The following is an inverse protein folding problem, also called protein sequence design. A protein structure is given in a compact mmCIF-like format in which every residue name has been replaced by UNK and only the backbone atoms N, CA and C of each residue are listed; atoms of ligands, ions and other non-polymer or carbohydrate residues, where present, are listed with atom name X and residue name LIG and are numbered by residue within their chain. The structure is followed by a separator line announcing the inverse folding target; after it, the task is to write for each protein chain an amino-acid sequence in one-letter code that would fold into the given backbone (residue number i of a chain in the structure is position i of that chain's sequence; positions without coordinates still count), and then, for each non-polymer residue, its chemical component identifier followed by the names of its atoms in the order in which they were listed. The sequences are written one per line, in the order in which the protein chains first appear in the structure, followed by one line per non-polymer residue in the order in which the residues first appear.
data_IF_032771329452
#
_entry.id   IF_032771329452
#
_cell.length_a   1.000
_cell.length_b   1.000
_cell.length_c   1.000
_cell.angle_alpha   90.00
_cell.angle_beta   90.00
_cell.angle_gamma   90.00
#
_symmetry.space_group_name_H-M   'P 1'
#
loop_
_entity.id
_entity.type
_entity.pdbx_description
1 polymer ?
#
# COMPACT_ATOMS: atom_id res chain seq x y z
N UNK A 1 11.17 31.01 -14.57
CA UNK A 1 11.60 30.87 -13.11
C UNK A 1 11.62 28.91 -13.14
N UNK A 2 12.69 28.87 -12.62
CA UNK A 2 12.55 27.27 -12.23
C UNK A 2 11.77 26.86 -11.25
N UNK A 3 10.93 26.06 -11.23
CA UNK A 3 9.81 25.86 -9.50
C UNK A 3 10.92 25.00 -8.75
N UNK A 4 11.34 25.27 -7.86
CA UNK A 4 12.17 24.75 -7.11
C UNK A 4 11.50 23.69 -6.05
N UNK A 5 12.10 22.05 -5.66
CA UNK A 5 11.12 21.33 -5.09
C UNK A 5 10.61 21.87 -3.85
N UNK A 6 10.88 22.03 -2.78
CA UNK A 6 10.16 23.19 -1.98
C UNK A 6 8.75 24.07 -1.76
N UNK A 7 9.27 24.76 -3.35
CA UNK A 7 7.93 25.29 -4.18
C UNK A 7 6.82 24.53 -4.65
N UNK A 8 7.16 23.34 -5.23
CA UNK A 8 6.18 22.37 -5.67
C UNK A 8 5.54 21.60 -4.72
N UNK A 9 6.20 21.30 -3.63
CA UNK A 9 5.99 20.48 -2.58
C UNK A 9 4.77 21.77 -1.68
N UNK A 10 4.59 22.97 -1.30
CA UNK A 10 4.07 23.93 -0.63
C UNK A 10 3.10 23.85 -1.60
N UNK A 11 2.75 24.29 -3.05
CA UNK A 11 2.13 24.03 -3.75
C UNK A 11 0.97 23.22 -3.67
N UNK A 12 1.63 21.42 -3.84
CA UNK A 12 0.89 20.47 -3.53
C UNK A 12 0.16 20.29 -2.82
N UNK A 13 0.91 20.73 -1.44
CA UNK A 13 0.06 20.30 -0.23
C UNK A 13 -1.46 21.59 0.19
N UNK A 14 -1.06 22.96 -0.42
CA UNK A 14 -2.27 23.79 -0.21
C UNK A 14 -3.10 23.64 -1.60
N UNK A 15 -3.13 22.67 -2.59
CA UNK A 15 -3.87 22.55 -3.48
C UNK A 15 -3.94 20.70 -3.98
N UNK A 16 -4.37 20.45 -3.14
CA UNK A 16 -4.70 18.63 -3.54
C UNK A 16 -5.02 18.44 -4.99
N UNK A 17 -5.86 18.95 -5.51
CA UNK A 17 -6.86 19.31 -6.68
C UNK A 17 -5.39 19.41 -7.83
N UNK A 18 -4.35 19.96 -7.76
CA UNK A 18 -3.48 20.39 -8.84
C UNK A 18 -2.64 19.27 -9.26
N UNK A 19 -2.34 19.63 -10.82
CA UNK A 19 -1.65 18.41 -10.91
C UNK A 19 -0.23 18.15 -10.19
N UNK A 20 0.23 17.19 -10.26
CA UNK A 20 1.73 17.14 -9.09
C UNK A 20 2.93 16.81 -10.73
N UNK A 21 2.48 16.70 -11.77
CA UNK A 21 3.54 15.96 -12.83
C UNK A 21 4.75 17.12 -12.46
N UNK A 22 4.65 18.37 -12.49
CA UNK A 22 5.80 18.98 -11.71
C UNK A 22 6.42 18.34 -11.23
N UNK A 23 5.79 18.45 -9.73
CA UNK A 23 6.43 17.47 -8.09
C UNK A 23 7.42 16.37 -8.76
N UNK A 24 6.32 15.83 -9.31
CA UNK A 24 7.29 14.46 -10.07
C UNK A 24 8.53 14.59 -10.74
N UNK A 25 8.36 15.23 -11.65
CA UNK A 25 9.85 15.75 -12.82
C UNK A 25 11.03 16.28 -12.01
N UNK A 26 10.28 16.55 -10.64
CA UNK A 26 11.62 17.47 -10.05
C UNK A 26 12.31 16.49 -9.13
N UNK A 27 11.20 15.48 -8.56
CA UNK A 27 11.71 14.58 -7.36
C UNK A 27 12.84 13.54 -8.01
N UNK A 28 12.58 13.30 -9.20
CA UNK A 28 13.34 12.61 -10.36
C UNK A 28 14.75 13.17 -10.28
N UNK A 29 14.94 14.49 -9.98
CA UNK A 29 16.17 15.06 -10.65
C UNK A 29 16.85 15.93 -9.11
N UNK A 30 15.92 15.90 -8.18
CA UNK A 30 16.44 16.38 -6.92
C UNK A 30 16.81 15.23 -5.70
N UNK A 31 17.90 15.50 -5.34
CA UNK A 31 18.35 14.98 -4.13
C UNK A 31 17.48 14.97 -3.13
N UNK A 32 17.39 14.24 -2.33
CA UNK A 32 16.03 13.92 -1.40
C UNK A 32 17.07 13.18 -0.17
N UNK A 33 16.57 12.68 0.92
CA UNK A 33 16.67 12.60 2.44
C UNK A 33 15.89 12.13 2.78
N UNK A 34 16.64 10.57 3.19
CA UNK A 34 15.74 9.90 4.52
C UNK A 34 15.94 9.94 5.83
N UNK A 35 14.90 9.92 6.89
CA UNK A 35 15.33 9.78 8.19
C UNK A 35 15.59 8.02 8.49
N UNK A 36 16.93 8.22 8.94
CA UNK A 36 16.80 6.50 9.26
C UNK A 36 17.81 6.50 10.93
N UNK A 37 17.40 5.11 11.34
CA UNK A 37 17.80 4.63 12.68
C UNK A 37 18.99 3.52 12.44
N UNK A 38 20.22 4.12 13.46
CA UNK A 38 21.02 3.38 13.07
C UNK A 38 22.04 3.43 14.09
N UNK A 39 22.98 3.07 13.97
CA UNK A 39 24.34 2.87 14.70
C UNK A 39 25.01 4.41 15.12
N UNK A 40 25.51 5.35 16.08
CA UNK A 40 26.40 6.30 15.02
C UNK A 40 27.60 6.20 14.49
N UNK A 41 27.07 7.35 13.70
CA UNK A 41 28.17 7.10 12.40
C UNK A 41 29.95 7.74 13.50
N UNK A 42 30.92 7.57 13.05
CA UNK A 42 31.74 8.10 13.61
C UNK A 42 32.43 9.87 12.63
N UNK A 43 33.41 10.32 13.06
CA UNK A 43 32.94 11.85 13.06
C UNK A 43 33.76 11.96 11.57
N UNK A 44 32.44 12.86 10.65
CA UNK A 44 33.47 13.09 8.86
C UNK A 44 32.44 11.80 7.63
N UNK A 45 31.98 10.76 8.79
CA UNK A 45 31.28 10.02 7.92
C UNK A 45 30.02 10.25 7.35
N UNK A 46 29.76 9.51 6.14
CA UNK A 46 28.60 10.24 5.74
C UNK A 46 28.44 8.06 5.20
N UNK A 47 27.18 8.04 5.64
CA UNK A 47 26.50 6.73 4.84
C UNK A 47 25.32 7.10 3.18
N UNK A 48 25.93 6.69 2.43
CA UNK A 48 24.87 6.68 1.15
C UNK A 48 24.81 5.11 0.59
N UNK A 49 23.28 4.92 0.46
CA UNK A 49 22.84 3.85 0.40
C UNK A 49 22.87 2.99 -1.23
N UNK A 50 23.18 2.42 -2.38
CA UNK A 50 22.84 2.82 -3.52
C UNK A 50 21.77 1.24 -3.91
N UNK A 51 21.42 0.11 -2.47
CA UNK A 51 20.69 -0.81 -2.43
C UNK A 51 20.65 -0.87 -1.03
N UNK A 52 19.08 -2.05 -1.16
CA UNK A 52 18.02 -1.93 0.24
C UNK A 52 18.70 -2.69 0.60
N UNK A 53 19.06 -3.28 1.73
CA UNK A 53 19.67 -4.63 2.27
C UNK A 53 18.58 -5.16 3.26
N UNK A 54 18.22 -6.52 3.72
CA UNK A 54 17.08 -7.00 4.52
C UNK A 54 17.18 -5.93 6.02
N UNK A 55 18.02 -5.36 6.28
CA UNK A 55 18.13 -4.38 7.21
C UNK A 55 17.35 -2.89 7.05
N UNK A 56 16.88 -2.75 6.03
CA UNK A 56 17.27 -1.09 5.83
C UNK A 56 16.13 0.07 6.50
N UNK A 57 17.15 0.54 7.32
CA UNK A 57 16.78 1.05 9.23
C UNK A 57 16.39 2.14 8.63
N UNK A 58 15.36 2.80 8.00
CA UNK A 58 14.61 3.53 7.80
C UNK A 58 13.36 3.50 8.76
N UNK A 59 13.45 5.20 9.11
CA UNK A 59 12.06 5.68 10.10
C UNK A 59 11.09 5.67 9.25
N UNK A 60 10.00 5.31 9.72
CA UNK A 60 8.48 5.25 9.13
C UNK A 60 7.08 5.73 10.25
N UNK A 61 6.44 6.30 10.05
CA UNK A 61 5.08 6.45 10.27
C UNK A 61 4.53 5.79 10.07
N UNK A 62 3.48 5.29 11.70
CA UNK A 62 2.39 4.03 11.20
C UNK A 62 1.05 4.85 11.32
N UNK A 63 0.26 4.68 9.67
CA UNK A 63 -1.02 4.81 9.58
C UNK A 63 -1.81 4.63 10.43
N UNK A 64 -2.17 5.64 11.34
CA UNK A 64 -3.12 4.77 12.74
C UNK A 64 -4.61 4.60 12.47
N UNK A 65 -4.88 4.65 10.69
CA UNK A 65 -6.13 4.38 10.64
C UNK A 65 -6.08 3.03 9.86
N UNK A 66 -5.62 2.43 8.56
CA UNK A 66 -5.35 1.76 8.17
C UNK A 66 -4.10 0.58 8.36
N UNK A 67 -3.07 1.64 9.02
CA UNK A 67 -2.02 0.11 9.62
C UNK A 67 -1.00 0.19 8.66
N UNK A 68 -0.60 0.52 7.33
CA UNK A 68 0.46 0.66 6.72
C UNK A 68 1.44 1.69 7.47
N UNK A 69 2.76 2.02 7.06
CA UNK A 69 3.60 2.82 7.41
C UNK A 69 3.88 4.20 6.14
N UNK A 70 4.15 5.17 6.72
CA UNK A 70 5.28 6.08 5.31
C UNK A 70 6.20 6.63 5.68
N UNK A 71 7.02 6.31 4.74
CA UNK A 71 8.35 7.27 5.21
C UNK A 71 8.56 8.41 4.68
N UNK A 72 9.16 9.12 5.76
CA UNK A 72 9.20 10.23 5.84
C UNK A 72 10.55 10.95 4.61
N UNK A 73 10.52 11.48 4.02
CA UNK A 73 11.62 12.05 2.76
C UNK A 73 11.24 13.55 2.76
N UNK A 74 12.59 13.86 2.41
CA UNK A 74 12.95 15.84 2.96
C UNK A 74 13.87 16.11 1.94
N UNK A 75 13.59 17.22 1.48
CA UNK A 75 14.47 18.36 0.12
C UNK A 75 15.80 18.73 0.62
N UNK A 76 16.08 18.51 2.01
CA UNK A 76 17.11 19.44 2.96
C UNK A 76 17.41 18.13 3.70
N UNK A 77 18.94 17.99 4.04
CA UNK A 77 19.66 17.23 5.00
C UNK A 77 19.29 18.28 6.57
N UNK A 78 19.08 19.63 6.52
CA UNK A 78 18.66 20.62 7.37
C UNK A 78 17.31 19.84 8.53
N UNK A 79 16.52 20.11 7.21
CA UNK A 79 14.73 19.16 7.36
C UNK A 79 14.84 17.92 8.24
N UNK A 80 15.24 17.69 8.18
CA UNK A 80 16.05 15.81 8.96
C UNK A 80 15.90 16.25 10.03
N UNK A 81 16.99 17.24 10.67
CA UNK A 81 17.06 17.48 12.32
C UNK A 81 15.84 18.13 13.19
N UNK A 82 15.09 19.11 12.09
CA UNK A 82 14.40 19.95 12.02
C UNK A 82 12.84 19.69 12.72
N UNK A 83 12.84 17.94 11.74
CA UNK A 83 11.33 17.03 11.67
C UNK A 83 11.76 16.32 12.97
N UNK A 84 13.04 15.91 13.85
CA UNK A 84 13.22 15.07 14.73
C UNK A 84 12.87 15.73 15.81
N UNK A 85 13.56 17.30 15.90
CA UNK A 85 12.92 18.20 17.02
C UNK A 85 11.85 18.27 17.23
N UNK A 86 11.26 18.77 15.93
CA UNK A 86 9.85 18.96 16.18
C UNK A 86 8.73 18.02 16.83
N UNK A 87 9.10 17.18 16.59
CA UNK A 87 8.56 16.09 17.26
C UNK A 87 8.90 15.47 18.58
N UNK A 88 10.29 15.60 19.22
CA UNK A 88 11.45 15.25 20.07
C UNK A 88 11.13 13.88 20.01
N UNK A 89 11.51 13.05 18.77
CA UNK A 89 11.77 11.72 18.70
C UNK A 89 12.50 11.27 19.20
N UNK A 90 12.67 10.32 19.85
CA UNK A 90 13.56 9.52 20.79
C UNK A 90 13.79 8.12 19.93
N UNK A 91 15.47 8.09 20.32
CA UNK A 91 15.90 7.10 19.32
C UNK A 91 16.10 5.70 20.20
N UNK A 92 15.97 4.19 19.66
CA UNK A 92 16.50 2.67 20.60
C UNK A 92 17.85 3.20 21.55
N UNK A 93 18.30 2.74 22.28
CA UNK A 93 18.81 2.35 23.09
C UNK A 93 20.41 1.79 22.12
N UNK A 94 21.62 2.52 21.94
CA UNK A 94 22.94 2.63 21.15
C UNK A 94 22.50 3.09 19.18
N UNK A 95 21.46 3.76 18.99
CA UNK A 95 20.99 4.25 17.89
C UNK A 95 20.57 5.54 17.87
N UNK A 96 21.26 6.46 16.94
CA UNK A 96 20.85 7.92 16.49
C UNK A 96 20.16 8.12 15.27
N UNK A 97 19.91 9.08 14.86
CA UNK A 97 18.77 10.18 14.14
C UNK A 97 19.82 9.89 12.84
N UNK A 98 19.96 9.53 11.91
CA UNK A 98 20.76 9.98 10.60
C UNK A 98 19.84 10.37 9.56
N UNK A 99 20.66 11.10 8.86
CA UNK A 99 20.14 11.99 7.23
C UNK A 99 20.66 10.57 6.71
N UNK A 100 20.19 10.53 5.24
CA UNK A 100 20.74 9.83 4.53
C UNK A 100 20.60 9.72 3.17
N UNK A 101 21.31 10.42 2.30
CA UNK A 101 21.49 10.48 1.02
C UNK A 101 21.63 9.52 0.05
N UNK A 102 20.83 9.72 -1.24
CA UNK A 102 20.99 8.96 -2.23
C UNK A 102 20.78 9.78 -3.48
N UNK A 103 21.50 8.84 -4.53
CA UNK A 103 21.04 9.82 -5.81
C UNK A 103 19.87 10.13 -6.55
N UNK A 104 19.59 11.58 -7.30
CA UNK A 104 18.16 11.76 -7.29
C UNK A 104 17.55 10.56 -8.41
N UNK A 105 16.09 10.42 -7.87
CA UNK A 105 15.24 9.29 -8.59
C UNK A 105 15.35 7.82 -7.36
N UNK A 106 16.43 7.23 -6.90
CA UNK A 106 16.71 6.33 -6.15
C UNK A 106 16.38 6.17 -4.83
N UNK A 107 15.93 6.91 -3.97
CA UNK A 107 14.61 7.07 -2.87
C UNK A 107 13.27 6.20 -3.63
N UNK A 108 12.76 6.09 -4.51
CA UNK A 108 11.49 5.13 -4.95
C UNK A 108 12.06 3.91 -5.10
N UNK A 109 13.37 3.74 -5.32
CA UNK A 109 14.15 1.99 -5.74
C UNK A 109 14.04 1.04 -4.36
N UNK A 110 14.62 2.31 -3.26
CA UNK A 110 15.02 1.76 -1.95
C UNK A 110 13.76 1.31 -1.21
N UNK A 111 12.60 2.71 -1.60
CA UNK A 111 11.73 1.94 -0.43
C UNK A 111 10.63 0.95 -0.46
N UNK A 112 10.99 0.04 -2.05
CA UNK A 112 10.51 -0.88 -2.49
C UNK A 112 10.82 -2.20 -1.09
N UNK A 113 11.61 -2.20 -0.56
CA UNK A 113 12.24 -3.37 0.24
C UNK A 113 10.98 -2.81 1.70
N UNK A 114 10.33 -1.41 2.11
CA UNK A 114 10.20 -1.22 3.32
C UNK A 114 8.56 -2.20 3.49
N UNK A 115 8.83 -2.85 4.50
CA UNK A 115 7.86 -3.59 5.38
C UNK A 115 6.47 -2.79 5.32
N UNK A 116 5.65 -3.10 4.90
CA UNK A 116 3.71 -2.47 4.74
C UNK A 116 3.81 -1.16 4.38
N UNK A 117 4.96 -0.81 3.33
CA UNK A 117 5.03 0.44 3.01
C UNK A 117 3.76 0.76 2.03
N UNK A 118 3.35 1.86 2.70
CA UNK A 118 1.66 2.89 1.89
C UNK A 118 1.98 3.61 0.84
N UNK A 119 3.23 4.47 1.27
CA UNK A 119 4.45 5.28 0.60
C UNK A 119 5.11 5.87 1.24
N UNK A 120 5.65 7.57 0.66
CA UNK A 120 6.08 8.63 1.44
C UNK A 120 5.67 9.49 1.64
N UNK A 121 6.25 10.15 2.84
CA UNK A 121 5.60 11.75 2.91
C UNK A 121 6.51 12.76 2.75
N UNK A 122 6.60 13.27 1.67
CA UNK A 122 7.46 14.58 1.54
C UNK A 122 7.46 15.83 2.55
N UNK A 123 7.95 15.84 3.19
CA UNK A 123 8.07 17.12 4.62
C UNK A 123 8.90 18.29 4.01
N UNK A 124 8.13 19.13 4.04
CA UNK A 124 8.89 20.25 4.11
C UNK A 124 9.58 21.27 5.24
N UNK A 125 8.42 21.30 6.15
CA UNK A 125 8.44 21.77 7.47
C UNK A 125 7.10 20.83 8.33
N UNK A 126 7.06 21.23 9.75
CA UNK A 126 6.29 20.63 10.61
C UNK A 126 4.92 20.71 9.98
N UNK A 127 4.54 21.42 9.64
CA UNK A 127 3.05 22.13 9.27
C UNK A 127 2.50 21.47 7.71
N UNK A 128 4.05 21.41 6.74
CA UNK A 128 3.70 21.48 5.25
C UNK A 128 4.25 19.93 5.00
N UNK A 129 3.36 18.66 4.73
CA UNK A 129 4.20 17.74 3.83
C UNK A 129 2.88 17.38 2.94
N UNK A 130 3.59 16.42 2.04
CA UNK A 130 2.75 15.84 0.81
C UNK A 130 2.75 14.30 0.97
N UNK A 131 2.20 13.43 0.95
CA UNK A 131 1.45 12.21 0.96
C UNK A 131 1.48 11.85 -0.82
N UNK A 132 2.53 10.55 -1.14
CA UNK A 132 2.98 9.56 -2.14
C UNK A 132 2.82 8.71 -2.14
N UNK A 133 1.22 8.13 -2.56
CA UNK A 133 1.46 6.27 -2.55
C UNK A 133 2.23 5.76 -2.97
N UNK A 134 1.86 4.28 -2.84
CA UNK A 134 3.27 3.46 -3.47
C UNK A 134 2.75 3.30 -4.68
N UNK A 135 1.46 3.26 -5.38
CA UNK A 135 1.46 3.21 -6.46
C UNK A 135 1.96 4.20 -7.48
N UNK A 136 2.60 5.46 -6.97
CA UNK A 136 3.23 6.55 -7.40
C UNK A 136 4.60 6.50 -7.17
N UNK A 137 4.75 5.80 -6.22
CA UNK A 137 6.24 5.47 -5.98
C UNK A 137 6.73 4.41 -6.76
N UNK A 138 6.07 3.69 -6.94
CA UNK A 138 6.60 2.48 -7.93
C UNK A 138 6.28 3.22 -9.13
N UNK A 139 5.81 3.94 -9.81
CA UNK A 139 5.75 4.39 -11.23
C UNK A 139 6.98 5.29 -11.05
N UNK A 140 7.68 6.12 -10.13
CA UNK A 140 8.51 6.65 -10.30
C UNK A 140 9.49 6.45 -9.95
N UNK A 141 9.80 4.96 -9.36
CA UNK A 141 11.11 4.04 -9.34
C UNK A 141 11.02 3.44 -10.50
N UNK A 142 10.36 3.19 -11.41
CA UNK A 142 10.55 2.97 -12.94
C UNK A 142 10.49 4.57 -13.72
N UNK A 143 10.87 5.21 -13.50
CA UNK A 143 11.20 6.35 -14.06
C UNK A 143 10.31 7.12 -14.60
N UNK A 144 8.76 6.85 -14.59
CA UNK A 144 7.65 7.08 -14.82
C UNK A 144 7.12 8.37 -14.18
N UNK A 145 6.09 8.91 -14.76
CA UNK A 145 5.08 10.07 -14.06
C UNK A 145 3.78 9.34 -13.58
N UNK A 146 3.50 9.53 -12.50
CA UNK A 146 2.37 8.84 -12.21
C UNK A 146 1.05 9.38 -13.07
N UNK A 147 0.00 8.72 -13.00
CA UNK A 147 -1.54 9.73 -13.43
C UNK A 147 -1.81 10.46 -12.82
N UNK A 148 -2.02 11.76 -13.27
CA UNK A 148 -2.88 12.95 -12.30
C UNK A 148 -4.22 12.33 -12.16
N UNK A 149 -5.16 11.62 -12.97
CA UNK A 149 -6.51 11.82 -13.06
C UNK A 149 -7.00 11.13 -12.07
N UNK A 150 -7.73 11.34 -10.55
CA UNK A 150 -8.48 10.68 -9.39
C UNK A 150 -8.99 9.07 -10.11
N UNK A 151 -8.12 7.94 -9.52
CA UNK A 151 -8.59 6.36 -9.95
C UNK A 151 -10.24 6.47 -8.94
N UNK A 152 -10.85 6.11 -10.23
CA UNK A 152 -12.48 5.67 -9.78
C UNK A 152 -12.85 4.21 -9.61
N UNK A 153 -13.18 4.21 -8.70
CA UNK A 153 -13.42 2.22 -8.07
C UNK A 153 -14.65 2.18 -8.14
N UNK A 154 -15.62 1.59 -8.31
CA UNK A 154 -16.67 0.77 -8.64
C UNK A 154 -16.51 -0.33 -7.34
N UNK A 155 -17.93 -0.58 -6.55
CA UNK A 155 -17.64 -1.20 -5.68
C UNK A 155 -18.70 -2.11 -5.96
N UNK A 156 -18.30 -3.79 -5.71
CA UNK A 156 -19.75 -4.13 -5.65
C UNK A 156 -20.42 -4.65 -4.74
N UNK A 157 -21.44 -3.66 -5.32
CA UNK A 157 -22.43 -3.23 -3.60
C UNK A 157 -23.09 -4.44 -3.27
N UNK A 158 -23.25 -6.37 -4.06
CA UNK A 158 -23.96 -7.16 -3.91
C UNK A 158 -22.89 -7.77 -2.75
N UNK A 159 -21.81 -7.06 -2.39
CA UNK A 159 -20.83 -7.71 -1.63
C UNK A 159 -20.94 -7.03 0.17
N UNK A 160 -21.15 -5.73 -0.01
CA UNK A 160 -21.34 -4.95 1.16
C UNK A 160 -22.73 -4.95 1.76
N UNK A 161 -22.54 -5.46 3.05
CA UNK A 161 -23.52 -6.15 3.67
C UNK A 161 -23.11 -4.80 4.82
N UNK A 162 -24.46 -3.71 4.30
CA UNK A 162 -25.03 -2.52 5.86
C UNK A 162 -25.64 -3.50 6.44
N UNK A 163 -25.23 -3.00 7.81
CA UNK A 163 -26.53 -3.36 8.75
C UNK A 163 -27.37 -2.73 9.12
N UNK A 164 -28.48 -3.38 9.38
CA UNK A 164 -29.96 -2.76 9.23
C UNK A 164 -29.73 -1.50 10.25
N UNK A 165 -30.41 -0.75 9.53
CA UNK A 165 -30.16 0.70 10.42
C UNK A 165 -28.71 1.64 10.04
N UNK A 166 -28.39 1.03 9.50
CA UNK A 166 -26.69 2.02 9.40
C UNK A 166 -26.80 2.53 8.15
N UNK A 167 -26.96 3.87 8.09
CA UNK A 167 -27.46 4.92 7.09
C UNK A 167 -26.51 5.73 6.43
N UNK A 168 -26.15 5.30 5.31
CA UNK A 168 -24.67 6.70 4.82
C UNK A 168 -25.36 7.69 4.39
N UNK A 169 -24.82 8.82 4.44
CA UNK A 169 -25.10 10.04 4.28
C UNK A 169 -24.13 11.07 3.95
N UNK A 170 -24.30 12.48 3.05
CA UNK A 170 -23.48 13.16 2.70
C UNK A 170 -24.24 14.58 2.93
N UNK A 171 -22.77 15.54 3.37
CA UNK A 171 -23.46 16.53 4.51
C UNK A 171 -24.36 16.99 5.59
N UNK A 172 -24.95 17.68 5.83
CA UNK A 172 -26.26 17.88 6.77
C UNK A 172 -27.35 17.30 6.62
N UNK A 173 -27.52 15.93 6.73
CA UNK A 173 -29.24 15.58 6.83
C UNK A 173 -30.08 15.87 8.02
N UNK A 174 -31.15 16.21 8.07
CA UNK A 174 -32.11 16.16 9.25
C UNK A 174 -32.93 14.75 9.33
N UNK A 175 -33.21 14.37 10.66
CA UNK A 175 -33.18 13.41 11.11
C UNK A 175 -34.62 13.01 10.53
N UNK A 176 -35.34 11.80 10.34
CA UNK A 176 -36.45 11.87 9.78
C UNK A 176 -37.53 11.26 10.84
N UNK A 177 -38.86 11.67 10.82
CA UNK A 177 -39.82 11.14 11.93
C UNK A 177 -40.38 9.68 12.07
N UNK A 178 -39.88 9.27 12.96
CA UNK A 178 -40.62 7.55 13.50
C UNK A 178 -39.17 6.39 13.35
N UNK A 179 -38.46 6.77 13.61
CA UNK A 179 -36.98 6.01 13.35
C UNK A 179 -36.55 6.33 15.28
N UNK A 180 -36.83 4.41 15.91
CA UNK A 180 -36.29 4.69 17.26
C UNK A 180 -34.62 4.96 17.84
N UNK A 181 -33.96 4.14 16.56
CA UNK A 181 -32.66 4.69 16.91
C UNK A 181 -31.68 4.80 15.59
N UNK A 182 -31.37 5.38 14.88
CA UNK A 182 -30.80 5.27 13.17
C UNK A 182 -29.06 5.37 13.90
N UNK A 183 -28.16 4.69 13.27
CA UNK A 183 -27.09 4.74 13.17
C UNK A 183 -27.14 5.62 11.81
N UNK A 184 -26.66 7.36 12.00
CA UNK A 184 -26.23 8.10 10.99
C UNK A 184 -24.48 8.22 11.12
N UNK A 185 -23.96 7.24 9.61
CA UNK A 185 -22.46 8.14 9.16
C UNK A 185 -22.81 9.37 8.30
N UNK A 186 -21.69 10.14 8.44
CA UNK A 186 -21.82 11.75 8.20
C UNK A 186 -20.62 11.72 7.25
N UNK A 187 -20.74 11.64 6.63
CA UNK A 187 -19.37 12.01 5.40
C UNK A 187 -18.46 13.30 5.76
N UNK A 188 -17.24 13.42 6.40
CA UNK A 188 -16.30 14.53 6.50
C UNK A 188 -16.84 15.66 6.10
N UNK A 189 -17.18 17.00 6.59
CA UNK A 189 -16.95 17.57 6.21
C UNK A 189 -15.76 18.55 5.11
N UNK A 190 -16.48 18.98 3.70
CA UNK A 190 -15.44 18.96 2.97
C UNK A 190 -14.45 20.01 3.59
N UNK A 191 -13.00 19.71 3.87
CA UNK A 191 -12.60 20.83 4.44
C UNK A 191 -11.17 20.27 5.16
N UNK A 192 -10.68 19.12 5.16
CA UNK A 192 -9.54 18.24 5.37
C UNK A 192 -9.43 17.07 4.97
N UNK A 193 -9.56 17.25 3.39
CA UNK A 193 -8.78 16.25 2.50
C UNK A 193 -7.45 16.16 2.28
N UNK A 194 -6.91 15.12 3.07
CA UNK A 194 -5.34 14.82 2.52
C UNK A 194 -5.38 14.67 1.12
N UNK A 195 -3.85 15.09 0.61
CA UNK A 195 -3.49 14.61 -0.79
C UNK A 195 -3.73 13.70 -1.42
N UNK A 196 -3.70 12.65 -0.68
CA UNK A 196 -4.36 10.89 -1.48
C UNK A 196 -5.64 11.00 -1.42
N UNK A 197 -6.43 11.47 -0.47
CA UNK A 197 -7.91 11.63 -0.29
C UNK A 197 -8.41 11.66 -1.99
N UNK A 198 -8.17 12.30 -2.58
CA UNK A 198 -8.88 13.32 -4.16
C UNK A 198 -8.12 12.52 -5.09
N UNK A 199 -7.33 11.41 -4.68
CA UNK A 199 -6.66 10.41 -5.63
C UNK A 199 -7.52 9.37 -6.37
N UNK A 200 -7.43 8.81 -5.30
CA UNK A 200 -8.87 6.85 -5.06
C UNK A 200 -10.16 7.95 -4.65
N UNK A 201 -10.74 7.86 -5.39
CA UNK A 201 -12.34 7.97 -5.35
C UNK A 201 -13.14 6.55 -5.57
N UNK A 202 -14.17 6.46 -4.61
CA UNK A 202 -15.16 5.51 -4.87
C UNK A 202 -16.42 5.50 -4.90
N UNK A 203 -17.27 4.96 -5.77
CA UNK A 203 -18.59 5.66 -6.26
C UNK A 203 -19.32 4.78 -5.20
N UNK A 204 -20.22 5.82 -4.89
CA UNK A 204 -21.92 5.24 -4.11
C UNK A 204 -22.86 5.17 -4.38
N UNK A 205 -23.46 4.49 -5.12
CA UNK A 205 -24.80 4.60 -5.02
C UNK A 205 -26.05 4.64 -3.92
N UNK A 206 -26.54 6.18 -4.11
CA UNK A 206 -27.55 6.22 -2.82
C UNK A 206 -28.98 6.31 -3.40
N UNK A 207 -29.40 4.83 -3.69
CA UNK A 207 -30.91 5.13 -4.93
C UNK A 207 -30.38 5.36 -5.87
N UNK A 208 -31.36 6.09 -6.50
CA UNK A 208 -31.37 6.94 -8.22
C UNK A 208 -29.90 7.83 -8.42
N UNK A 209 -29.46 8.51 -7.13
CA UNK A 209 -28.39 8.92 -7.26
C UNK A 209 -26.79 8.59 -6.97
N UNK A 210 -25.72 9.15 -7.13
CA UNK A 210 -24.32 8.56 -6.91
C UNK A 210 -23.77 9.39 -6.43
N UNK A 211 -22.68 9.01 -5.43
CA UNK A 211 -21.89 10.30 -4.93
C UNK A 211 -20.15 9.15 -4.92
N UNK A 212 -19.38 10.47 -5.14
CA UNK A 212 -17.92 9.93 -5.30
C UNK A 212 -17.11 10.04 -3.78
N UNK A 213 -16.35 9.55 -2.91
CA UNK A 213 -15.91 9.61 -2.04
C UNK A 213 -14.39 9.13 -2.01
N UNK A 214 -13.36 9.94 -0.71
CA UNK A 214 -12.07 9.44 -0.83
C UNK A 214 -12.23 7.42 -0.68
N UNK A 215 -11.03 6.79 -0.76
CA UNK A 215 -11.34 5.77 -0.79
C UNK A 215 -11.11 5.49 0.85
N UNK A 216 -10.15 6.45 1.71
CA UNK A 216 -9.88 6.34 2.77
C UNK A 216 -10.82 6.06 3.97
N UNK A 217 -12.06 7.51 3.45
CA UNK A 217 -13.15 7.49 4.38
C UNK A 217 -14.11 6.56 4.07
N UNK A 218 -14.28 5.82 2.61
CA UNK A 218 -14.42 4.70 2.31
C UNK A 218 -14.41 3.59 3.59
N UNK A 219 -13.52 3.24 3.42
CA UNK A 219 -12.64 1.89 4.15
C UNK A 219 -12.83 2.00 6.00
N UNK A 220 -12.50 3.46 6.45
CA UNK A 220 -13.03 3.84 7.23
C UNK A 220 -14.40 3.50 8.21
N UNK A 221 -15.18 3.95 7.34
CA UNK A 221 -16.83 3.67 7.50
C UNK A 221 -17.26 2.18 7.87
N UNK A 222 -16.21 1.53 6.41
CA UNK A 222 -16.42 -0.43 6.66
C UNK A 222 -15.66 -0.37 8.01
N UNK A 223 -14.81 -0.38 8.43
CA UNK A 223 -14.38 -0.63 10.17
C UNK A 223 -14.89 -0.38 11.13
N UNK A 224 -16.23 0.87 10.78
CA UNK A 224 -17.25 1.84 11.64
C UNK A 224 -17.97 0.78 11.64
N UNK A 225 -18.35 -0.11 10.46
CA UNK A 225 -19.73 -1.28 10.67
C UNK A 225 -20.15 -2.23 11.00
N UNK A 226 -18.27 -2.83 10.90
CA UNK A 226 -18.08 -3.68 11.53
C UNK A 226 -18.36 -3.71 13.30
N UNK A 227 -17.88 -2.64 13.72
CA UNK A 227 -18.22 -2.78 15.22
C UNK A 227 -19.33 -2.08 15.70
N UNK A 228 -20.44 -1.97 14.91
CA UNK A 228 -21.86 -2.30 14.77
C UNK A 228 -22.66 -3.19 14.96
N UNK A 229 -21.64 -4.54 14.94
CA UNK A 229 -22.43 -5.51 14.89
C UNK A 229 -23.01 -6.14 13.73
N UNK A 230 -21.87 -6.17 12.26
CA UNK A 230 -21.99 -6.78 11.21
C UNK A 230 -21.45 -8.15 11.87
N UNK A 231 -21.76 -9.37 10.64
CA UNK A 231 -21.67 -10.52 10.53
C UNK A 231 -20.10 -10.46 10.76
N UNK A 232 -19.02 -11.38 11.58
CA UNK A 232 -17.69 -10.38 11.51
C UNK A 232 -16.59 -11.18 10.58
N UNK A 233 -17.12 -12.30 10.19
CA UNK A 233 -16.35 -13.08 8.99
C UNK A 233 -15.82 -12.74 7.84
N UNK A 234 -17.08 -12.23 6.95
CA UNK A 234 -17.14 -11.56 5.73
C UNK A 234 -16.35 -10.25 5.81
N UNK A 235 -16.69 -9.19 6.60
CA UNK A 235 -16.07 -7.92 6.66
C UNK A 235 -14.40 -8.16 6.24
N UNK A 236 -13.75 -8.45 6.93
CA UNK A 236 -12.29 -8.65 6.91
C UNK A 236 -11.68 -9.55 5.68
N UNK A 237 -12.51 -10.08 4.95
CA UNK A 237 -11.90 -10.57 3.64
C UNK A 237 -12.43 -9.44 2.95
N UNK A 238 -13.60 -8.55 3.36
CA UNK A 238 -14.14 -7.53 2.10
C UNK A 238 -13.32 -6.58 2.16
N UNK A 239 -12.76 -5.94 3.47
CA UNK A 239 -11.74 -5.28 3.99
C UNK A 239 -10.63 -5.47 3.10
N UNK A 240 -10.19 -6.96 3.49
CA UNK A 240 -8.87 -7.04 2.60
C UNK A 240 -8.69 -7.30 0.92
N UNK A 241 -10.23 -7.51 0.16
CA UNK A 241 -10.25 -7.64 -0.47
C UNK A 241 -10.38 -6.17 -1.28
N UNK A 242 -10.64 -4.99 -0.79
CA UNK A 242 -10.50 -3.77 -0.93
C UNK A 242 -9.25 -2.60 -1.05
N UNK A 243 -8.55 -3.26 -0.09
CA UNK A 243 -7.43 -2.81 0.04
C UNK A 243 -6.67 -3.40 -1.51
N UNK A 244 -6.79 -4.65 -1.55
CA UNK A 244 -5.91 -5.08 -2.75
C UNK A 244 -6.34 -4.23 -4.02
N UNK A 245 -7.90 -4.19 -3.85
CA UNK A 245 -7.96 -3.05 -5.35
C UNK A 245 -7.91 -1.93 -5.52
N UNK A 246 -7.74 -1.31 -4.28
CA UNK A 246 -7.59 0.20 -3.95
C UNK A 246 -6.09 -0.04 -4.31
N UNK A 247 -5.10 -0.51 -4.25
CA UNK A 247 -4.00 -0.98 -4.34
C UNK A 247 -3.21 -0.05 -3.23
N UNK A 248 -3.85 -0.54 -1.97
CA UNK A 248 -3.54 0.15 -0.37
C UNK A 248 -2.58 -1.02 0.10
N UNK A 249 -1.37 -1.35 -0.46
CA UNK A 249 -0.62 -2.61 -0.34
C UNK A 249 -0.22 -3.04 1.31
N UNK A 250 0.53 -1.70 1.50
CA UNK A 250 1.24 -1.66 2.74
C UNK A 250 -0.06 -1.32 4.23
N UNK A 251 -0.95 -1.05 3.97
CA UNK A 251 -2.30 -1.33 4.66
C UNK A 251 -3.05 -3.03 4.44
N UNK A 252 -2.56 -3.14 3.55
CA UNK A 252 -2.86 -4.81 2.74
C UNK A 252 -2.19 -5.90 3.97
N UNK A 253 -0.54 -5.49 4.19
CA UNK A 253 -0.05 -6.57 4.46
C UNK A 253 -0.20 -6.34 6.27
N UNK A 254 -0.43 -4.65 6.69
CA UNK A 254 -0.90 -4.68 7.85
C UNK A 254 -2.09 -5.27 8.53
N UNK A 255 -2.78 -5.84 7.83
CA UNK A 255 -4.11 -6.40 8.25
C UNK A 255 -3.74 -7.94 7.89
N UNK A 256 -3.01 -8.45 7.36
CA UNK A 256 -2.49 -10.40 6.92
C UNK A 256 -1.83 -10.13 8.46
N UNK A 257 -0.75 -9.55 8.66
CA UNK A 257 -0.16 -9.49 10.42
C UNK A 257 -0.82 -9.69 11.22
N UNK A 258 -2.07 -8.77 11.15
CA UNK A 258 -3.23 -8.92 12.37
C UNK A 258 -3.89 -10.39 12.48
N UNK A 259 -4.12 -10.78 11.35
CA UNK A 259 -4.65 -11.77 11.38
C UNK A 259 -3.59 -12.68 11.51
N UNK A 260 -2.31 -13.69 11.25
CA UNK A 260 -1.33 -13.97 11.62
C UNK A 260 -1.17 -14.28 13.71
N UNK A 261 -1.46 -12.57 13.67
CA UNK A 261 -1.42 -12.95 15.17
C UNK A 261 -2.52 -13.70 16.13
N UNK A 262 -3.55 -13.37 15.14
CA UNK A 262 -4.71 -14.18 15.47
C UNK A 262 -5.04 -15.27 15.42
N UNK A 263 -4.23 -15.98 15.12
CA UNK A 263 -4.09 -17.49 14.57
C UNK A 263 -4.53 -18.21 12.81
N UNK A 264 -4.58 -17.04 12.23
CA UNK A 264 -5.35 -17.12 10.97
C UNK A 264 -3.77 -16.73 9.91
N UNK A 265 -2.46 -17.96 10.28
CA UNK A 265 -1.57 -17.69 9.83
C UNK A 265 -1.85 -18.37 8.54
N UNK A 266 -2.18 -19.37 7.69
CA UNK A 266 -2.15 -20.17 6.90
C UNK A 266 -3.12 -18.85 5.62
N UNK A 267 -4.37 -18.07 6.18
CA UNK A 267 -4.95 -16.67 5.48
C UNK A 267 -4.10 -16.03 5.29
N UNK A 268 -3.56 -15.53 6.51
CA UNK A 268 -2.08 -14.07 6.30
C UNK A 268 -1.14 -14.18 5.29
N UNK A 269 -1.16 -15.66 5.12
CA UNK A 269 0.34 -15.88 4.29
C UNK A 269 -0.30 -15.94 2.78
N UNK A 270 -1.44 -16.55 2.30
CA UNK A 270 -1.97 -16.63 1.08
C UNK A 270 -2.19 -15.30 0.86
N UNK A 271 -2.95 -14.09 1.82
CA UNK A 271 -3.12 -12.50 1.64
C UNK A 271 -1.45 -12.17 1.19
N UNK A 272 -0.51 -12.35 2.04
CA UNK A 272 0.90 -11.63 2.19
C UNK A 272 1.09 -12.10 0.03
N UNK A 273 1.17 -13.61 -0.24
CA UNK A 273 1.63 -13.76 -1.05
C UNK A 273 0.69 -13.38 -2.81
N UNK A 274 -0.45 -12.84 -2.38
CA UNK A 274 -1.24 -12.41 -3.25
C UNK A 274 -1.02 -10.94 -3.50
N UNK A 275 -0.58 -9.88 -2.24
CA UNK A 275 -0.07 -8.71 -2.12
C UNK A 275 1.28 -8.74 -3.34
N UNK A 276 2.01 -9.28 -2.41
CA UNK A 276 3.38 -9.21 -3.29
C UNK A 276 3.27 -9.66 -4.56
N UNK A 277 2.28 -10.58 -5.26
CA UNK A 277 2.33 -10.93 -7.01
C UNK A 277 1.60 -9.21 -7.38
N UNK A 278 0.90 -8.62 -6.58
CA UNK A 278 0.32 -7.50 -6.85
C UNK A 278 1.37 -6.36 -7.17
N UNK A 279 1.61 -6.06 -6.25
CA UNK A 279 2.77 -5.02 -5.87
C UNK A 279 4.24 -5.49 -6.70
N UNK A 280 4.23 -6.46 -7.15
CA UNK A 280 5.79 -6.34 -8.16
C UNK A 280 6.78 -6.93 -7.21
N UNK A 281 6.69 -7.35 -5.81
CA UNK A 281 7.72 -7.98 -5.12
C UNK A 281 7.27 -9.75 -5.04
N UNK A 282 7.92 -9.79 -6.53
CA UNK A 282 8.03 -11.63 -7.14
C UNK A 282 8.85 -12.09 -6.48
N UNK A 283 10.20 -11.83 -6.05
CA UNK A 283 11.43 -13.07 -5.10
C UNK A 283 10.29 -13.54 -4.15
N UNK A 284 10.06 -11.88 -2.95
CA UNK A 284 9.60 -12.54 -1.93
C UNK A 284 8.66 -13.38 -2.09
N UNK A 285 7.79 -12.70 -3.61
CA UNK A 285 6.61 -13.50 -3.33
C UNK A 285 6.79 -15.42 -3.51
N UNK A 286 7.69 -15.55 -4.14
CA UNK A 286 8.58 -17.14 -4.43
C UNK A 286 8.79 -17.75 -3.37
N UNK A 287 9.57 -16.58 -2.83
CA UNK A 287 10.04 -17.28 -1.19
C UNK A 287 9.11 -17.77 -0.23
N UNK A 288 8.05 -16.89 -0.20
CA UNK A 288 6.77 -17.09 1.05
C UNK A 288 6.37 -18.05 0.06
N UNK A 289 6.01 -18.01 -1.20
CA UNK A 289 4.64 -19.55 -1.34
C UNK A 289 5.85 -20.94 -0.93
N UNK A 290 6.81 -20.79 -1.25
CA UNK A 290 7.39 -22.04 -1.13
C UNK A 290 7.87 -22.91 0.62
N UNK A 291 8.05 -21.46 1.76
CA UNK A 291 7.66 -21.65 2.67
C UNK A 291 6.15 -22.16 2.70
N UNK A 292 5.26 -21.41 2.50
CA UNK A 292 3.74 -21.41 2.36
C UNK A 292 3.35 -22.97 1.77
N UNK A 293 4.17 -24.17 1.15
CA UNK A 293 4.36 -24.93 0.84
C UNK A 293 4.71 -26.14 1.77
N UNK A 294 5.65 -25.57 2.33
CA UNK A 294 6.38 -26.43 3.10
C UNK A 294 5.45 -26.68 4.10
N UNK A 295 4.97 -25.75 4.66
CA UNK A 295 3.73 -26.00 6.18
C UNK A 295 2.22 -26.17 6.02
N UNK A 296 1.82 -25.93 4.56
CA UNK A 296 0.62 -25.80 4.12
C UNK A 296 0.34 -26.78 2.93
N UNK A 297 0.32 -27.77 2.36
CA UNK A 297 0.91 -28.26 0.81
C UNK A 297 -0.51 -28.24 0.04
N UNK A 298 -1.55 -28.66 0.79
CA UNK A 298 -2.71 -28.36 0.44
C UNK A 298 -3.25 -27.04 0.02
N UNK A 299 -2.69 -25.90 0.39
CA UNK A 299 -3.10 -24.53 0.23
C UNK A 299 -2.90 -24.45 -1.15
N UNK A 300 -3.86 -24.34 -2.19
CA UNK A 300 -3.86 -24.37 -3.60
C UNK A 300 -3.16 -23.18 -3.76
N UNK A 301 -3.50 -21.85 -3.13
CA UNK A 301 -3.43 -20.74 -3.15
C UNK A 301 -1.55 -20.40 -3.39
N UNK A 302 -0.77 -21.31 -2.79
CA UNK A 302 0.45 -20.82 -3.13
C UNK A 302 0.80 -21.80 -4.08
N UNK A 303 0.49 -22.82 -4.24
CA UNK A 303 1.06 -23.37 -5.93
C UNK A 303 0.94 -22.00 -6.91
N UNK A 304 -0.53 -21.66 -7.15
CA UNK A 304 -1.01 -20.71 -8.22
C UNK A 304 -0.04 -19.00 -8.01
N UNK A 305 0.15 -19.15 -6.94
CA UNK A 305 0.80 -17.63 -6.52
C UNK A 305 2.56 -18.10 -7.16
N UNK A 306 2.97 -19.26 -6.54
CA UNK A 306 4.47 -19.72 -6.61
C UNK A 306 4.76 -19.76 -7.74
N UNK A 307 4.01 -20.54 -8.60
CA UNK A 307 3.86 -20.45 -10.16
C UNK A 307 4.13 -19.24 -10.51
N UNK A 308 3.22 -18.77 -10.43
CA UNK A 308 3.60 -16.95 -11.33
C UNK A 308 4.68 -16.43 -10.88
N UNK A 309 4.83 -16.16 -9.90
CA UNK A 309 6.29 -15.84 -9.34
C UNK A 309 7.57 -16.20 -9.77
N UNK A 310 7.63 -17.33 -9.48
CA UNK A 310 8.71 -17.85 -10.08
C UNK A 310 8.68 -17.95 -11.80
N UNK A 311 7.73 -18.00 -12.78
CA UNK A 311 7.60 -17.65 -14.20
C UNK A 311 8.25 -15.86 -14.24
N UNK A 312 7.51 -15.16 -13.10
CA UNK A 312 8.13 -13.64 -13.51
C UNK A 312 9.36 -13.00 -12.86
N UNK A 313 9.98 -13.81 -12.42
CA UNK A 313 11.34 -13.89 -11.80
C UNK A 313 12.31 -14.35 -12.93
N UNK A 314 11.74 -15.23 -13.88
CA UNK A 314 12.40 -15.69 -14.85
C UNK A 314 12.83 -17.53 -14.89
N UNK A 315 12.72 -18.13 -13.67
CA UNK A 315 12.77 -19.62 -12.77
C UNK A 315 12.07 -20.13 -13.65
N UNK A 316 11.77 -20.35 -15.15
CA UNK A 316 10.64 -20.80 -15.92
C UNK A 316 10.63 -22.48 -15.67
N UNK A 317 11.79 -22.65 -15.44
CA UNK A 317 12.05 -24.22 -15.52
C UNK A 317 11.49 -25.04 -14.41
N UNK A 318 11.75 -24.25 -12.98
CA UNK A 318 10.98 -24.64 -11.44
C UNK A 318 9.60 -24.08 -11.63
N UNK A 319 9.03 -22.97 -12.01
CA UNK A 319 7.39 -22.90 -12.73
C UNK A 319 6.89 -24.45 -13.14
N UNK A 320 7.56 -24.56 -14.20
CA UNK A 320 7.17 -25.38 -14.95
C UNK A 320 6.90 -27.42 -14.24
N UNK A 321 7.82 -27.67 -13.27
CA UNK A 321 8.28 -28.51 -12.65
C UNK A 321 7.07 -28.59 -11.09
N UNK A 322 6.84 -27.52 -10.44
CA UNK A 322 5.71 -26.68 -9.52
C UNK A 322 4.57 -26.88 -10.17
N UNK A 323 4.13 -26.09 -11.54
CA UNK A 323 2.97 -26.60 -12.10
C UNK A 323 2.34 -27.89 -12.41
N UNK A 324 3.49 -28.84 -12.57
CA UNK A 324 3.13 -30.19 -13.33
C UNK A 324 2.68 -30.86 -12.19
N UNK A 325 3.37 -30.82 -10.95
CA UNK A 325 3.36 -31.38 -9.76
C UNK A 325 2.09 -30.80 -9.13
N UNK A 326 1.43 -29.20 -9.02
CA UNK A 326 0.04 -28.99 -8.69
C UNK A 326 -0.90 -29.37 -8.75
N UNK A 327 -0.93 -29.61 -10.52
CA UNK A 327 -1.71 -30.50 -11.33
C UNK A 327 -2.19 -31.70 -10.89
N UNK A 328 -0.97 -32.30 -10.82
CA UNK A 328 -1.11 -33.99 -9.96
C UNK A 328 -1.87 -33.83 -8.89
N UNK A 329 -1.68 -33.08 -7.81
CA UNK A 329 -2.03 -32.74 -6.92
C UNK A 329 -3.55 -32.37 -6.35
N UNK A 330 -3.77 -31.23 -7.27
CA UNK A 330 -5.42 -30.99 -7.73
C UNK A 330 -5.62 -31.28 -8.78
N UNK A 331 -6.46 -32.56 -9.62
CA UNK A 331 -7.24 -32.76 -10.45
C UNK A 331 -8.22 -32.24 -11.05
N UNK A 332 -8.09 -31.72 -12.26
CA UNK A 332 -9.36 -30.37 -12.64
C UNK A 332 -9.42 -29.22 -11.81
N UNK A 333 -8.36 -28.88 -11.67
CA UNK A 333 -8.37 -27.48 -11.89
C UNK A 333 -7.44 -26.46 -12.75
N UNK A 334 -8.39 -26.16 -13.42
CA UNK A 334 -8.56 -25.19 -14.53
C UNK A 334 -7.32 -24.10 -14.86
N UNK A 335 -6.99 -23.55 -13.28
CA UNK A 335 -5.96 -22.49 -13.11
C UNK A 335 -4.77 -23.35 -13.48
N UNK A 336 -4.31 -24.23 -12.45
CA UNK A 336 -2.97 -24.94 -12.49
C UNK A 336 -2.48 -25.54 -13.98
N UNK A 337 -3.73 -26.00 -14.31
CA UNK A 337 -3.96 -26.66 -15.62
C UNK A 337 -3.19 -25.55 -16.48
N UNK A 338 -3.94 -24.17 -16.83
CA UNK A 338 -3.66 -23.19 -17.79
C UNK A 338 -2.16 -22.90 -17.57
N UNK A 339 -1.57 -23.01 -16.18
CA UNK A 339 -0.61 -22.18 -15.69
C UNK A 339 0.36 -23.45 -16.45
N UNK A 340 0.20 -24.39 -16.04
CA UNK A 340 1.27 -25.89 -17.02
C UNK A 340 1.64 -25.52 -18.30
N UNK A 341 0.60 -25.33 -19.23
CA UNK A 341 0.12 -25.57 -20.14
C UNK A 341 0.80 -24.25 -20.65
N UNK A 342 1.09 -23.01 -20.58
CA UNK A 342 1.69 -22.09 -20.48
C UNK A 342 3.01 -22.06 -20.20
N UNK A 343 3.26 -23.06 -19.33
CA UNK A 343 5.28 -23.09 -19.11
C UNK A 343 5.44 -24.58 -19.54
N UNK A 344 4.99 -25.24 -20.58
CA UNK A 344 5.42 -26.04 -20.80
C UNK A 344 5.56 -25.67 -22.64
N UNK A 345 6.79 -25.91 -23.11
CA UNK A 345 7.42 -25.45 -24.87
C UNK A 345 6.22 -26.27 -25.30
N UNK A 346 5.97 -25.53 -26.04
CA UNK A 346 5.11 -25.71 -27.59
C UNK A 346 6.33 -27.06 -28.15
N UNK A 347 5.38 -28.49 -27.86
CA UNK A 347 6.39 -29.55 -28.74
C UNK A 347 7.20 -28.87 -29.95
N UNK A 348 8.00 -28.87 -30.00
CA UNK A 348 8.73 -28.61 -31.52
C UNK A 348 8.27 -29.33 -32.24
N UNK A 349 7.48 -28.93 -33.23
CA UNK A 349 6.25 -29.23 -34.45
C UNK A 349 7.15 -29.50 -35.74
N UNK A 350 8.51 -30.86 -35.30
CA UNK A 350 8.54 -31.43 -36.78
C UNK A 350 9.76 -32.30 -35.98
#
# INVERSE_FOLDING_TARGET
MVENLEHLIRRAASNPRMPRTALYKELLRSETYLLTVDAPLADGEVKRVTQPDASFPVWADKDPELGGVWVPVFPARDRVRDFVAARRLKTPRGKEFLWMGHMPGQVFSLLRGVHRFAGLKLFLDPDVSVSVPWTEVRALSEGKIADEAPKRYELPFERLVIPAGARLSFGKMKPWAGEEKPVLMLMPDAGRFAPEDMRRLVRLPLGEKHAWMPVRHFLQMMRRLQVLGGEGGRYLEDLFSSLLAFEMYGEAEALCEWFERRGHEAYAWVGLSAIYGRCGRMDECAELCVRGLAKYPEERSFHVNGIRALAAVGRKEEASRCAAAAVKRFPGDEVLTALRDKLTPAAAAH
#
